data_IF_077206686105
#
_entry.id   IF_077206686105
#
_cell.length_a   1.000
_cell.length_b   1.000
_cell.length_c   1.000
_cell.angle_alpha   90.00
_cell.angle_beta   90.00
_cell.angle_gamma   90.00
#
_symmetry.space_group_name_H-M   'P 1'
#
loop_
_entity.id
_entity.type
_entity.pdbx_description
1 polymer ?
#
# COMPACT_ATOMS: atom_id res chain seq x y z
N UNK A 1 -13.91 5.02 -14.24
CA UNK A 1 -14.67 4.33 -13.14
C UNK A 1 -13.48 3.88 -11.84
N UNK A 2 -12.67 4.61 -10.73
CA UNK A 2 -12.18 5.00 -9.61
C UNK A 2 -12.40 4.75 -8.23
N UNK A 3 -14.22 4.23 -8.25
CA UNK A 3 -14.54 4.45 -7.36
C UNK A 3 -14.18 3.64 -6.09
N UNK A 4 -13.64 2.13 -6.82
CA UNK A 4 -13.36 0.92 -6.55
C UNK A 4 -12.16 0.74 -5.29
N UNK A 5 -11.29 1.77 -5.59
CA UNK A 5 -10.02 1.50 -4.91
C UNK A 5 -10.32 2.55 -3.49
N UNK A 6 -10.60 3.65 -3.88
CA UNK A 6 -11.31 4.71 -2.80
C UNK A 6 -11.91 4.00 -1.54
N UNK A 7 -13.55 3.24 -2.36
CA UNK A 7 -14.24 2.50 -1.64
C UNK A 7 -13.39 1.04 -0.42
N UNK A 8 -12.80 0.33 -0.93
CA UNK A 8 -11.73 -0.76 -0.27
C UNK A 8 -10.95 0.07 0.46
N UNK A 9 -10.21 1.14 0.51
CA UNK A 9 -9.63 1.90 1.48
C UNK A 9 -10.38 1.88 2.59
N UNK A 10 -11.68 2.82 2.23
CA UNK A 10 -12.63 2.90 3.44
C UNK A 10 -13.46 2.04 3.87
N UNK A 11 -13.37 0.63 3.63
CA UNK A 11 -13.77 -0.38 3.95
C UNK A 11 -12.59 -1.11 4.53
N UNK A 12 -11.55 -1.14 4.48
CA UNK A 12 -10.72 -1.45 5.10
C UNK A 12 -10.19 -0.39 7.01
N UNK A 13 -10.64 0.40 6.34
CA UNK A 13 -10.69 1.52 7.82
C UNK A 13 -12.14 1.26 8.78
N UNK A 14 -12.94 1.00 7.74
CA UNK A 14 -14.03 0.81 8.80
C UNK A 14 -13.98 -0.65 9.39
N UNK A 15 -13.68 -1.81 8.67
CA UNK A 15 -12.88 -3.38 9.51
C UNK A 15 -12.12 -3.22 10.25
N UNK A 16 -11.12 -2.15 10.19
CA UNK A 16 -10.25 -1.73 11.78
C UNK A 16 -11.17 -1.06 12.57
N UNK A 17 -12.20 -0.48 12.38
CA UNK A 17 -13.16 0.38 13.55
C UNK A 17 -13.77 -0.94 14.71
N UNK A 18 -13.23 -1.74 14.50
CA UNK A 18 -13.27 -2.69 16.25
C UNK A 18 -12.18 -2.44 17.08
N UNK A 19 -11.18 -1.53 16.73
CA UNK A 19 -10.87 -0.83 17.57
C UNK A 19 -10.72 0.28 17.08
N UNK A 20 -11.39 1.24 18.36
CA UNK A 20 -12.14 2.64 17.76
C UNK A 20 -10.41 3.03 18.46
N UNK A 21 -9.87 3.64 17.38
CA UNK A 21 -8.88 4.86 17.97
C UNK A 21 -9.38 6.03 17.08
N UNK A 22 -9.14 7.34 18.06
CA UNK A 22 -9.32 8.64 17.56
C UNK A 22 -8.88 9.05 16.18
N UNK A 23 -9.98 9.87 15.87
CA UNK A 23 -10.02 10.21 13.80
C UNK A 23 -8.38 10.49 13.89
N UNK A 24 -7.71 11.33 15.02
CA UNK A 24 -6.22 11.75 14.52
C UNK A 24 -5.12 11.18 13.90
N UNK A 25 -5.42 9.52 15.15
CA UNK A 25 -4.83 8.51 15.15
C UNK A 25 -4.60 7.70 13.92
N UNK A 26 -6.04 8.00 13.56
CA UNK A 26 -6.33 7.18 12.20
C UNK A 26 -5.87 7.98 10.96
N UNK A 27 -5.85 9.41 10.82
CA UNK A 27 -5.39 9.73 10.00
C UNK A 27 -3.64 10.01 9.84
N UNK A 28 -2.70 10.18 11.23
CA UNK A 28 -1.54 9.64 11.31
C UNK A 28 -0.84 8.48 10.99
N UNK A 29 -1.62 7.23 11.19
CA UNK A 29 -1.17 6.10 10.56
C UNK A 29 -1.94 5.87 9.08
N UNK A 30 -2.45 6.46 8.14
CA UNK A 30 -2.90 6.73 7.11
C UNK A 30 -1.68 7.09 6.38
N UNK A 31 -1.36 8.59 7.13
CA UNK A 31 -0.31 9.27 6.33
C UNK A 31 1.31 8.78 6.34
N UNK A 32 1.61 8.25 7.55
CA UNK A 32 2.53 7.17 7.29
C UNK A 32 2.95 6.14 6.70
N UNK A 33 1.39 5.26 6.49
CA UNK A 33 1.47 4.42 5.56
C UNK A 33 1.54 4.78 4.18
N UNK A 34 1.09 5.94 4.02
CA UNK A 34 1.07 6.62 2.49
C UNK A 34 2.38 7.14 1.93
N UNK A 35 3.19 8.09 3.12
CA UNK A 35 4.27 8.29 3.08
C UNK A 35 5.59 7.11 2.69
N UNK A 36 5.21 6.18 3.31
CA UNK A 36 6.26 5.36 3.19
C UNK A 36 6.28 4.08 2.05
N UNK A 37 5.11 4.18 1.55
CA UNK A 37 4.19 3.56 0.13
C UNK A 37 5.09 4.18 -0.99
N UNK A 38 4.79 5.09 -0.84
CA UNK A 38 5.56 6.15 -1.87
C UNK A 38 6.92 6.80 -1.60
N UNK A 39 7.32 6.78 -0.96
CA UNK A 39 9.05 6.57 -0.66
C UNK A 39 9.65 5.01 -1.20
N UNK A 40 9.22 4.09 -1.56
CA UNK A 40 9.15 2.88 -2.13
C UNK A 40 9.03 2.88 -3.34
N UNK A 41 8.16 3.23 -3.80
CA UNK A 41 7.86 3.21 -5.08
C UNK A 41 8.98 4.47 -6.00
N UNK A 42 9.30 5.68 -5.42
CA UNK A 42 9.82 6.62 -5.98
C UNK A 42 11.11 6.30 -5.89
N UNK A 43 11.91 5.36 -4.49
CA UNK A 43 13.02 4.62 -5.26
C UNK A 43 13.12 3.86 -6.12
N UNK A 44 12.17 2.87 -6.18
CA UNK A 44 12.19 2.38 -7.59
C UNK A 44 11.95 2.80 -8.71
N UNK A 45 11.46 3.80 -8.79
CA UNK A 45 11.68 4.62 -10.14
C UNK A 45 12.59 5.23 -10.56
N UNK A 46 13.56 5.71 -9.55
CA UNK A 46 14.64 6.09 -9.33
C UNK A 46 15.74 5.46 -10.30
N UNK A 47 16.04 4.17 -9.27
CA UNK A 47 16.56 3.00 -9.61
C UNK A 47 16.67 2.46 -10.81
N UNK A 48 15.49 2.25 -11.36
CA UNK A 48 15.39 1.31 -12.82
C UNK A 48 15.17 2.37 -13.48
N UNK A 49 14.82 3.89 -13.25
CA UNK A 49 14.47 5.11 -14.22
C UNK A 49 13.04 4.41 -15.08
N UNK A 50 12.06 4.05 -13.89
CA UNK A 50 10.50 3.59 -14.94
C UNK A 50 9.59 4.81 -14.37
N UNK A 51 8.64 5.09 -15.33
CA UNK A 51 7.66 6.01 -14.85
C UNK A 51 6.84 5.45 -13.46
N UNK A 52 6.62 6.66 -12.39
CA UNK A 52 5.93 5.89 -11.19
C UNK A 52 4.42 5.32 -11.36
N UNK A 53 3.95 5.36 -12.28
CA UNK A 53 2.76 4.60 -12.69
C UNK A 53 3.46 2.47 -12.75
N UNK A 54 4.67 2.49 -13.60
CA UNK A 54 4.87 1.53 -13.88
C UNK A 54 6.02 0.67 -12.36
N UNK A 55 6.80 1.25 -11.93
CA UNK A 55 7.68 1.34 -10.23
C UNK A 55 6.41 0.89 -9.55
N UNK A 56 4.94 1.39 -9.17
CA UNK A 56 4.15 0.94 -8.48
C UNK A 56 3.53 -0.60 -9.38
N UNK A 57 3.90 -0.43 -9.96
CA UNK A 57 3.06 -2.21 -10.35
C UNK A 57 4.11 -3.11 -9.77
N UNK A 58 5.83 -3.17 -10.11
CA UNK A 58 7.01 -3.39 -9.63
C UNK A 58 6.68 -4.04 -8.83
N UNK A 59 6.02 -2.45 -7.55
CA UNK A 59 6.49 -2.87 -5.92
C UNK A 59 5.03 -3.72 -5.35
N UNK A 60 3.95 -3.92 -6.26
CA UNK A 60 3.10 -4.56 -5.67
C UNK A 60 3.12 -6.13 -6.43
N UNK A 61 3.69 -6.50 -7.28
CA UNK A 61 4.39 -7.92 -7.80
C UNK A 61 5.46 -7.73 -7.25
N UNK A 62 6.32 -6.76 -6.22
CA UNK A 62 7.22 -7.57 -5.48
C UNK A 62 6.95 -8.17 -3.95
N UNK A 63 5.66 -7.73 -3.48
CA UNK A 63 4.80 -7.58 -2.81
C UNK A 63 3.87 -9.18 -2.61
N UNK A 64 3.74 -9.47 -3.55
CA UNK A 64 2.51 -10.75 -4.00
C UNK A 64 3.79 -11.68 -3.68
N UNK A 65 5.18 -11.74 -4.03
CA UNK A 65 5.78 -12.90 -4.78
C UNK A 65 6.64 -12.66 -3.51
N UNK A 66 6.83 -11.73 -2.65
CA UNK A 66 7.28 -11.82 -1.23
C UNK A 66 6.43 -13.03 -0.32
N UNK A 67 4.62 -12.44 -0.65
CA UNK A 67 4.22 -13.31 0.53
C UNK A 67 3.42 -15.05 -0.21
N UNK A 68 4.27 -14.49 -1.90
CA UNK A 68 4.22 -16.17 -2.00
C UNK A 68 4.99 -17.22 -1.41
N UNK A 69 6.14 -16.57 -1.23
CA UNK A 69 7.43 -16.95 -1.03
C UNK A 69 7.68 -17.57 0.75
N UNK A 70 7.07 -16.37 1.23
CA UNK A 70 6.66 -16.49 2.50
C UNK A 70 5.99 -18.02 2.94
N UNK A 71 4.75 -18.14 2.04
CA UNK A 71 4.01 -19.26 2.84
C UNK A 71 4.25 -20.74 1.91
N UNK A 72 5.41 -21.16 1.24
CA UNK A 72 5.86 -22.75 1.10
C UNK A 72 5.26 -23.67 0.01
N UNK A 73 6.21 -22.37 -1.03
CA UNK A 73 5.60 -23.43 -1.89
C UNK A 73 7.07 -23.97 -2.73
N UNK A 74 7.86 -24.82 -2.16
CA UNK A 74 9.61 -25.36 -2.48
C UNK A 74 8.50 -26.93 -2.68
#
# INVERSE_FOLDING_TARGET
>A
MSGGVTVSFFEWVQNLQNFRWEEEEVNKRLDRAMTEAFAQIWEISRQKKLPLRTAAFVKALQSVTRAHLHRGFD
#
